data_IF_219105744896
#
_entry.id   IF_219105744896
#
_cell.length_a   1.000
_cell.length_b   1.000
_cell.length_c   1.000
_cell.angle_alpha   90.00
_cell.angle_beta   90.00
_cell.angle_gamma   90.00
#
_symmetry.space_group_name_H-M   'P 1'
#
loop_
_entity.id
_entity.type
_entity.pdbx_description
1 polymer ?
#
# COMPACT_ATOMS: atom_id res chain seq x y z
N UNK A 1 -62.06 22.35 -12.53
CA UNK A 1 -61.45 20.95 -11.86
C UNK A 1 -60.28 21.39 -11.73
N UNK A 2 -60.09 21.53 -10.99
CA UNK A 2 -58.61 22.31 -10.25
C UNK A 2 -57.30 21.22 -10.48
N UNK A 3 -56.44 21.31 -11.25
CA UNK A 3 -54.89 19.99 -11.71
C UNK A 3 -53.83 20.81 -10.36
N UNK A 4 -53.54 20.16 -9.09
CA UNK A 4 -52.88 20.07 -8.53
C UNK A 4 -51.60 19.74 -8.30
N UNK A 5 -50.21 20.30 -9.48
CA UNK A 5 -49.10 20.13 -9.31
C UNK A 5 -48.13 19.98 -8.88
N UNK A 6 -48.20 19.28 -7.77
CA UNK A 6 -47.01 18.57 -6.83
C UNK A 6 -45.76 18.84 -7.22
N UNK A 7 -44.77 20.25 -7.10
CA UNK A 7 -44.04 19.80 -7.23
C UNK A 7 -42.63 19.59 -5.57
N UNK A 8 -42.76 18.08 -6.78
CA UNK A 8 -41.30 17.70 -6.33
C UNK A 8 -39.83 18.29 -5.61
N UNK A 9 -40.18 19.06 -4.65
CA UNK A 9 -38.55 19.36 -4.46
C UNK A 9 -38.17 18.12 -4.27
N UNK A 10 -36.93 17.84 -5.37
CA UNK A 10 -35.72 17.06 -5.48
C UNK A 10 -34.35 17.66 -4.55
N UNK A 11 -34.52 17.10 -3.04
CA UNK A 11 -33.02 17.75 -2.34
C UNK A 11 -31.90 17.24 -3.07
N UNK A 12 -31.39 17.93 -3.86
CA UNK A 12 -30.42 17.42 -4.34
C UNK A 12 -29.36 17.13 -3.34
N UNK A 13 -28.96 15.51 -3.42
CA UNK A 13 -27.77 14.89 -2.71
C UNK A 13 -26.56 15.94 -2.42
N UNK A 14 -26.79 16.84 -1.20
CA UNK A 14 -25.83 17.13 -0.66
C UNK A 14 -24.50 16.20 0.48
N UNK A 15 -24.60 15.18 -0.38
CA UNK A 15 -23.55 14.68 0.28
C UNK A 15 -22.06 13.99 -1.07
N UNK A 16 -21.10 15.05 -1.28
CA UNK A 16 -19.96 14.64 -1.76
C UNK A 16 -19.10 13.65 -0.45
N UNK A 17 -19.09 12.64 -1.50
CA UNK A 17 -18.60 11.13 -0.76
C UNK A 17 -17.68 11.15 -1.43
N UNK A 18 -16.98 12.48 -2.00
CA UNK A 18 -15.46 12.33 -2.44
C UNK A 18 -14.33 12.28 -1.98
N UNK A 19 -14.36 11.49 -0.82
CA UNK A 19 -12.73 10.64 -0.33
C UNK A 19 -12.45 9.63 -1.14
N UNK A 20 -11.86 10.50 -2.64
CA UNK A 20 -11.11 10.11 -3.39
C UNK A 20 -9.94 9.82 -2.47
N UNK A 21 -9.60 7.99 -2.33
CA UNK A 21 -8.17 8.14 -1.51
C UNK A 21 -7.14 8.54 -2.47
N UNK A 22 -6.26 9.49 -1.74
CA UNK A 22 -5.02 10.06 -2.59
C UNK A 22 -4.09 9.10 -2.78
N UNK A 23 -4.19 8.48 -2.34
CA UNK A 23 -3.04 6.90 -2.82
C UNK A 23 -3.20 6.82 -4.18
N UNK A 24 -4.37 6.56 -5.22
CA UNK A 24 -4.92 6.51 -6.67
C UNK A 24 -3.90 7.56 -7.24
N UNK A 25 -3.27 9.11 -6.67
CA UNK A 25 -3.01 10.30 -7.02
C UNK A 25 -1.61 9.45 -7.16
N UNK A 26 -1.21 9.05 -5.71
CA UNK A 26 0.66 8.63 -5.55
C UNK A 26 0.94 7.71 -6.17
N UNK A 27 0.05 6.44 -6.25
CA UNK A 27 0.76 5.89 -7.38
C UNK A 27 0.75 6.13 -8.98
N UNK A 28 -0.45 6.82 -9.44
CA UNK A 28 -0.36 7.18 -10.95
C UNK A 28 1.11 8.22 -10.86
N UNK A 29 1.51 9.44 -9.88
CA UNK A 29 2.74 10.08 -10.13
C UNK A 29 3.62 9.51 -9.62
N UNK A 30 3.88 8.23 -9.37
CA UNK A 30 4.87 7.58 -9.13
C UNK A 30 5.97 6.82 -9.94
N UNK A 31 7.15 6.30 -10.01
CA UNK A 31 8.01 5.56 -10.71
C UNK A 31 8.85 4.85 -10.25
N UNK A 32 8.95 3.48 -10.33
CA UNK A 32 10.11 2.87 -9.78
C UNK A 32 11.45 2.97 -10.56
N UNK A 33 12.37 3.83 -10.14
CA UNK A 33 13.23 4.27 -11.20
C UNK A 33 14.71 3.55 -11.30
N UNK A 34 15.18 2.74 -10.73
CA UNK A 34 15.82 1.27 -10.75
C UNK A 34 15.62 -0.26 -10.06
N UNK A 35 16.08 -1.18 -10.96
CA UNK A 35 15.14 -2.59 -11.15
C UNK A 35 14.91 -2.83 -9.88
N UNK A 36 16.25 -2.85 -8.81
CA UNK A 36 16.34 -3.48 -7.57
C UNK A 36 15.90 -2.35 -6.82
N UNK A 37 15.24 -0.85 -6.62
CA UNK A 37 14.64 0.03 -5.52
C UNK A 37 13.15 -0.48 -5.23
N UNK A 38 13.15 -1.62 -5.34
CA UNK A 38 11.44 -2.46 -4.62
C UNK A 38 10.71 -1.48 -3.65
N UNK A 39 11.94 -1.41 -2.54
CA UNK A 39 11.79 -1.69 -1.24
C UNK A 39 11.87 -0.12 -1.04
N UNK A 40 12.54 0.75 -1.53
CA UNK A 40 12.47 2.55 -1.20
C UNK A 40 11.85 3.33 -2.29
N UNK A 41 10.98 2.80 -3.21
CA UNK A 41 10.11 3.16 -4.34
C UNK A 41 8.89 2.56 -3.18
N UNK A 42 8.46 1.82 -2.45
CA UNK A 42 7.41 1.59 -1.42
C UNK A 42 7.01 2.50 -0.56
N UNK A 43 8.61 2.94 0.17
CA UNK A 43 8.63 3.87 0.86
C UNK A 43 8.15 5.42 0.36
N UNK A 44 9.36 5.35 -0.42
CA UNK A 44 8.81 6.65 -1.14
C UNK A 44 7.12 7.09 -1.47
N UNK A 45 6.47 6.14 -1.80
CA UNK A 45 5.08 5.82 -2.37
C UNK A 45 4.43 6.82 -1.21
N UNK A 46 4.54 5.63 0.13
CA UNK A 46 4.16 6.19 1.15
C UNK A 46 4.30 7.67 1.57
N UNK A 47 5.79 7.95 1.85
CA UNK A 47 5.99 9.10 1.63
C UNK A 47 5.13 10.20 1.48
N UNK A 48 4.99 9.95 -0.50
CA UNK A 48 4.22 10.73 -0.96
C UNK A 48 2.79 10.85 -0.53
N UNK A 49 2.15 9.97 -0.42
CA UNK A 49 0.68 9.66 0.37
C UNK A 49 0.24 10.53 1.04
N UNK A 50 1.10 10.34 2.21
CA UNK A 50 0.98 10.95 3.73
C UNK A 50 1.85 12.56 3.38
N UNK A 51 2.07 13.06 1.99
CA UNK A 51 2.11 14.59 1.65
C UNK A 51 3.63 15.30 2.54
N UNK A 52 4.35 14.30 2.99
CA UNK A 52 5.71 14.89 3.44
C UNK A 52 7.15 14.90 2.81
N UNK A 53 6.61 14.54 1.47
CA UNK A 53 7.32 14.92 0.43
C UNK A 53 6.92 15.10 -1.06
N UNK A 54 7.06 15.61 -1.85
CA UNK A 54 6.45 15.83 -3.23
C UNK A 54 6.67 14.82 -4.31
N UNK A 55 5.91 14.63 -5.26
CA UNK A 55 5.94 13.44 -6.50
C UNK A 55 7.11 13.48 -6.91
N UNK A 56 7.40 14.00 -7.06
CA UNK A 56 9.34 14.10 -7.76
C UNK A 56 10.43 13.64 -6.82
N UNK A 57 9.87 13.63 -5.55
CA UNK A 57 10.92 12.80 -4.84
C UNK A 57 11.23 11.36 -5.17
N UNK A 58 12.46 11.31 -5.72
CA UNK A 58 13.10 9.80 -5.49
C UNK A 58 14.26 9.86 -4.82
N UNK A 59 14.46 10.38 -3.79
CA UNK A 59 15.83 10.91 -2.73
C UNK A 59 16.13 8.95 -2.25
N UNK A 60 15.62 8.33 -1.75
CA UNK A 60 16.00 7.09 -1.50
C UNK A 60 16.07 5.97 -2.80
N UNK A 61 15.25 6.37 -3.67
CA UNK A 61 15.80 5.30 -5.00
C UNK A 61 17.35 5.37 -5.42
N UNK A 62 17.41 7.64 -5.53
CA UNK A 62 18.97 7.48 -6.00
C UNK A 62 19.82 7.00 -5.04
N UNK A 63 19.69 7.42 -3.87
CA UNK A 63 20.60 6.73 -2.76
C UNK A 63 20.98 4.55 -2.68
N UNK A 64 20.09 4.36 -3.10
CA UNK A 64 20.00 2.80 -3.44
C UNK A 64 20.22 2.35 -4.76
N UNK A 65 20.25 2.81 -5.65
CA UNK A 65 19.78 2.58 -7.00
C UNK A 65 19.87 1.02 -7.35
N UNK A 66 20.78 0.08 -7.50
CA UNK A 66 20.25 -0.76 -8.02
C UNK A 66 21.25 -1.98 -7.19
N UNK A 67 21.22 -1.55 -5.50
CA UNK A 67 21.67 -2.86 -4.93
C UNK A 67 20.25 -3.83 -4.05
N UNK A 68 21.16 -4.88 -4.41
CA UNK A 68 20.15 -6.16 -4.62
C UNK A 68 20.16 -7.07 -3.35
N UNK A 69 21.28 -6.76 -2.53
CA UNK A 69 21.07 -7.15 -1.11
C UNK A 69 20.44 -6.55 -0.09
N UNK A 70 19.47 -5.76 -0.02
CA UNK A 70 18.95 -5.04 0.84
C UNK A 70 17.37 -5.72 1.08
N UNK A 71 16.85 -5.20 2.18
CA UNK A 71 16.01 -5.72 3.15
C UNK A 71 14.93 -4.65 3.64
N UNK A 72 13.72 -5.63 4.31
CA UNK A 72 12.94 -4.42 4.96
C UNK A 72 13.79 -3.85 6.13
N UNK A 73 14.51 -4.35 6.91
CA UNK A 73 15.97 -4.25 7.40
C UNK A 73 15.99 -3.14 7.77
N UNK A 74 16.99 -2.73 6.12
CA UNK A 74 17.53 -1.62 6.13
C UNK A 74 16.58 -0.17 6.20
N UNK A 75 15.10 -0.87 6.48
CA UNK A 75 14.31 0.80 6.73
C UNK A 75 13.44 0.45 8.13
N UNK A 76 13.47 -0.68 9.03
CA UNK A 76 13.06 -0.92 10.67
C UNK A 76 13.71 0.08 11.30
N UNK A 77 12.43 0.95 11.84
CA UNK A 77 12.62 1.91 12.99
C UNK A 77 13.33 3.32 12.34
N UNK A 78 13.55 3.18 11.42
CA UNK A 78 13.74 4.19 10.40
C UNK A 78 12.70 5.67 10.56
N UNK A 79 13.11 6.73 11.06
CA UNK A 79 12.35 8.12 11.09
C UNK A 79 12.40 8.60 9.69
N UNK A 80 11.82 8.90 8.93
CA UNK A 80 12.05 9.71 7.14
C UNK A 80 11.05 10.37 7.43
N UNK A 81 11.41 11.95 7.56
CA UNK A 81 10.76 12.75 7.12
C UNK A 81 9.15 12.64 8.37
N UNK A 82 9.52 12.87 9.55
CA UNK A 82 8.67 12.61 10.47
C UNK A 82 7.73 11.26 10.49
N UNK A 83 8.01 10.34 9.67
CA UNK A 83 7.17 8.64 9.70
C UNK A 83 8.30 7.89 10.04
N UNK A 84 8.10 6.84 10.97
CA UNK A 84 8.78 5.89 11.31
C UNK A 84 8.08 4.81 11.05
N UNK A 85 9.00 4.16 10.01
CA UNK A 85 8.72 2.96 9.33
C UNK A 85 8.90 1.32 10.82
N UNK A 86 7.89 0.41 10.68
CA UNK A 86 7.89 -0.63 11.21
C UNK A 86 8.43 -2.25 10.75
N UNK A 87 9.30 -2.69 10.16
CA UNK A 87 8.66 -4.39 9.92
C UNK A 87 8.62 -5.61 11.19
N UNK A 88 7.77 -5.41 10.46
CA UNK A 88 7.16 -7.03 11.49
C UNK A 88 6.82 -8.48 10.42
N UNK A 89 6.38 -9.37 11.17
CA UNK A 89 6.22 -10.78 10.68
C UNK A 89 7.61 -11.44 9.94
N UNK A 90 8.91 -11.25 10.85
CA UNK A 90 10.06 -11.74 10.34
C UNK A 90 9.96 -13.05 10.91
N UNK A 91 9.53 -14.00 10.28
CA UNK A 91 9.17 -15.10 10.72
C UNK A 91 9.74 -16.11 10.13
N UNK A 92 9.71 -17.89 10.16
CA UNK A 92 9.77 -18.71 8.94
C UNK A 92 8.50 -18.60 8.06
N UNK A 93 8.59 -18.87 6.84
CA UNK A 93 7.26 -19.23 6.05
C UNK A 93 7.11 -20.50 6.09
N UNK A 94 6.80 -21.52 7.04
CA UNK A 94 5.86 -22.45 7.25
C UNK A 94 4.90 -22.61 7.86
N UNK A 95 4.56 -24.02 7.94
CA UNK A 95 2.92 -24.14 8.13
C UNK A 95 2.78 -23.65 9.86
N UNK A 96 3.33 -23.13 10.15
CA UNK A 96 3.36 -22.60 11.28
C UNK A 96 3.52 -20.73 11.71
N UNK A 97 3.13 -20.59 10.38
CA UNK A 97 2.88 -18.87 10.03
C UNK A 97 1.81 -18.50 10.13
N UNK A 98 1.83 -17.55 11.63
CA UNK A 98 0.55 -17.08 11.36
C UNK A 98 -0.45 -15.71 10.80
N UNK A 99 -0.74 -16.68 9.71
CA UNK A 99 -1.46 -15.88 8.28
C UNK A 99 -2.61 -15.27 8.75
N UNK A 100 -3.75 -15.67 9.83
CA UNK A 100 -4.43 -14.88 10.66
C UNK A 100 -4.51 -13.55 11.15
N UNK A 101 -3.31 -13.65 12.16
CA UNK A 101 -2.50 -12.14 12.86
C UNK A 101 -2.08 -11.57 11.79
N UNK A 102 -1.60 -11.86 10.37
CA UNK A 102 -0.79 -11.28 9.57
C UNK A 102 -2.07 -10.21 8.87
N UNK A 103 -3.11 -11.11 8.48
CA UNK A 103 -4.59 -10.41 7.69
C UNK A 103 -4.73 -9.44 8.42
N UNK A 104 -5.60 -9.78 9.86
CA UNK A 104 -6.04 -9.08 10.99
C UNK A 104 -5.24 -7.89 11.37
N UNK A 105 -3.65 -7.59 11.17
CA UNK A 105 -3.15 -6.32 11.49
C UNK A 105 -2.64 -5.54 9.96
N UNK A 106 -2.44 -6.11 8.58
CA UNK A 106 -3.11 -4.92 7.55
C UNK A 106 -4.37 -4.92 7.83
N UNK A 107 -5.49 -5.71 7.90
CA UNK A 107 -6.62 -4.86 7.97
C UNK A 107 -6.89 -3.47 8.71
N UNK A 108 -6.19 -4.07 10.24
CA UNK A 108 -6.48 -2.59 11.32
C UNK A 108 -5.43 -1.35 10.72
N UNK A 109 -4.44 -1.44 10.48
CA UNK A 109 -3.64 -0.61 9.32
C UNK A 109 -4.96 0.25 8.24
N UNK A 110 -5.40 -0.59 7.53
CA UNK A 110 -6.47 -0.26 6.48
C UNK A 110 -7.83 0.26 7.00
N UNK A 111 -8.09 -0.21 8.21
CA UNK A 111 -9.18 0.45 8.85
C UNK A 111 -8.83 1.70 9.38
N UNK A 112 -7.67 2.06 10.09
CA UNK A 112 -7.09 3.11 10.31
C UNK A 112 -6.51 4.46 9.49
N UNK A 113 -6.89 3.82 8.11
CA UNK A 113 -6.53 5.07 6.87
C UNK A 113 -5.46 4.51 6.18
N UNK A 114 -4.57 3.89 6.84
CA UNK A 114 -3.09 3.57 6.83
C UNK A 114 -2.88 2.38 5.37
N UNK A 115 -1.82 2.73 5.20
CA UNK A 115 -1.31 1.33 3.75
C UNK A 115 0.07 0.38 4.36
N UNK A 116 -0.10 -1.38 3.64
CA UNK A 116 1.36 -1.81 4.79
C UNK A 116 1.83 -1.93 3.36
N UNK A 117 3.47 -1.81 3.56
CA UNK A 117 4.33 -2.75 2.54
C UNK A 117 4.20 -3.95 2.78
N UNK A 118 4.06 -4.65 1.38
CA UNK A 118 4.14 -5.95 1.64
C UNK A 118 5.11 -6.31 0.94
N UNK A 119 5.92 -7.64 0.80
CA UNK A 119 6.52 -8.73 0.37
C UNK A 119 5.75 -9.97 -0.15
N UNK A 120 5.73 -10.16 -1.87
CA UNK A 120 4.69 -11.09 -2.30
C UNK A 120 5.89 -11.87 -3.03
N UNK A 121 5.65 -12.96 -2.76
CA UNK A 121 5.75 -14.30 -3.77
C UNK A 121 5.88 -14.41 -4.67
N UNK A 122 5.84 -14.18 -5.86
CA UNK A 122 5.36 -13.86 -7.59
C UNK A 122 7.04 -15.27 -8.05
N UNK A 123 6.48 -15.96 -8.85
CA UNK A 123 7.06 -17.12 -9.45
C UNK A 123 8.77 -17.06 -8.65
N UNK A 124 9.67 -16.67 -9.09
CA UNK A 124 10.65 -17.15 -8.17
C UNK A 124 11.37 -15.63 -7.47
N UNK A 125 10.51 -14.81 -7.43
CA UNK A 125 10.77 -13.11 -6.59
C UNK A 125 9.79 -13.04 -5.53
N UNK A 126 10.27 -11.77 -5.03
CA UNK A 126 10.05 -11.16 -3.78
C UNK A 126 9.63 -9.90 -4.20
N UNK A 127 8.79 -9.14 -5.39
CA UNK A 127 8.84 -8.17 -5.56
C UNK A 127 8.03 -7.48 -4.51
N UNK A 128 7.98 -6.09 -4.09
CA UNK A 128 7.55 -5.21 -3.03
C UNK A 128 6.12 -4.41 -3.49
N UNK A 129 5.01 -4.57 -3.06
CA UNK A 129 3.93 -3.83 -3.29
C UNK A 129 3.41 -3.47 -1.89
N UNK A 130 2.29 -2.52 -2.24
CA UNK A 130 1.98 -1.29 -1.17
C UNK A 130 0.13 -2.03 -1.62
N UNK A 131 -0.22 -2.31 0.03
CA UNK A 131 -1.60 -3.09 0.03
C UNK A 131 -2.26 -1.72 0.30
N UNK A 132 -3.20 -1.44 -0.58
CA UNK A 132 -4.36 -0.37 -0.83
C UNK A 132 -5.42 -0.03 -0.19
N UNK A 133 -6.34 -0.73 -0.26
CA UNK A 133 -7.44 -1.35 0.33
C UNK A 133 -8.32 -2.68 0.57
N UNK A 134 -9.15 -3.25 1.19
CA UNK A 134 -9.81 -4.31 1.42
C UNK A 134 -11.27 -4.15 0.36
N UNK A 135 -11.41 -5.19 -0.53
CA UNK A 135 -12.57 -5.33 -1.03
C UNK A 135 -13.63 -5.83 -0.58
N UNK A 136 -14.95 -5.63 -0.62
CA UNK A 136 -16.16 -6.03 -0.13
C UNK A 136 -16.25 -7.53 0.33
N UNK A 137 -15.89 -8.42 -0.32
CA UNK A 137 -15.25 -9.68 -0.31
C UNK A 137 -14.34 -10.15 0.62
N UNK A 138 -13.35 -8.59 1.07
CA UNK A 138 -12.45 -9.03 2.40
C UNK A 138 -11.22 -9.76 1.47
N UNK A 139 -10.75 -9.22 0.36
CA UNK A 139 -9.76 -9.79 -0.30
C UNK A 139 -9.00 -8.42 -0.34
N UNK A 140 -7.29 -8.22 -0.34
CA UNK A 140 -6.70 -7.02 -0.45
C UNK A 140 -6.34 -6.68 -1.84
N UNK A 141 -5.63 -5.59 -2.32
CA UNK A 141 -5.46 -5.33 -3.35
C UNK A 141 -4.79 -4.14 -2.95
N UNK A 142 -3.42 -4.41 -4.06
CA UNK A 142 -1.75 -4.09 -3.82
C UNK A 142 -1.60 -3.68 -4.85
N UNK A 143 -1.24 -2.64 -5.07
CA UNK A 143 0.30 -1.58 -5.80
C UNK A 143 1.38 -1.32 -5.67
N UNK A 144 1.91 -2.21 -6.76
CA UNK A 144 3.52 -1.65 -7.40
C UNK A 144 3.69 -0.83 -8.50
N UNK A 145 5.23 -0.68 -8.80
CA UNK A 145 5.37 0.23 -9.87
C UNK A 145 6.84 -0.83 -10.60
N UNK A 146 6.59 -1.11 -11.99
CA UNK A 146 7.46 -1.33 -12.52
C UNK A 146 8.15 -0.75 -13.52
N UNK A 147 9.36 0.52 -13.18
CA UNK A 147 9.46 1.93 -14.06
C UNK A 147 7.73 2.82 -13.99
N UNK A 148 7.18 3.49 -14.92
CA UNK A 148 6.04 3.95 -14.99
C UNK A 148 4.75 2.87 -15.10
N UNK A 149 5.00 1.51 -15.03
CA UNK A 149 3.64 0.90 -15.24
C UNK A 149 3.70 0.54 -14.11
N UNK A 150 1.67 0.93 -13.58
CA UNK A 150 1.66 0.17 -12.49
C UNK A 150 0.98 -1.29 -12.71
N UNK A 151 1.30 -2.00 -11.29
CA UNK A 151 1.20 -3.26 -11.08
C UNK A 151 0.18 -3.73 -9.99
N UNK A 152 -0.93 -4.32 -10.21
CA UNK A 152 -1.95 -4.54 -9.56
C UNK A 152 -2.42 -5.95 -9.35
N UNK A 153 -2.72 -6.31 -8.02
CA UNK A 153 -2.92 -7.68 -7.64
C UNK A 153 -4.17 -7.17 -6.49
N UNK A 154 -5.03 -8.28 -7.07
CA UNK A 154 -6.52 -7.99 -6.70
C UNK A 154 -6.92 -9.88 -5.55
N UNK A 155 -5.79 -10.45 -5.34
CA UNK A 155 -5.46 -11.71 -4.74
C UNK A 155 -4.48 -11.83 -3.89
N UNK A 156 -4.16 -10.96 -3.15
CA UNK A 156 -2.78 -10.53 -2.06
C UNK A 156 -3.08 -11.62 -0.95
N UNK A 157 -4.12 -11.81 -0.69
CA UNK A 157 -4.34 -13.28 0.59
C UNK A 157 -4.21 -14.30 -0.17
N UNK A 158 -4.45 -14.63 -1.18
CA UNK A 158 -4.34 -15.64 -1.81
C UNK A 158 -2.87 -16.50 -1.67
N UNK A 159 -2.31 -15.10 -2.41
CA UNK A 159 -0.73 -15.43 -3.14
C UNK A 159 0.20 -15.38 -1.56
N UNK A 160 0.02 -14.70 -0.20
CA UNK A 160 0.12 -15.08 1.26
C UNK A 160 0.04 -16.29 1.43
N UNK A 161 -1.27 -17.37 1.19
CA UNK A 161 -1.64 -18.21 1.85
C UNK A 161 -0.78 -19.23 0.55
N UNK A 162 -0.63 -19.40 -0.44
CA UNK A 162 0.24 -19.93 -1.33
C UNK A 162 1.92 -19.82 -1.02
N UNK A 163 2.51 -19.00 -0.38
CA UNK A 163 4.06 -18.45 0.12
C UNK A 163 3.98 -19.16 1.52
N UNK A 164 3.07 -19.38 2.08
CA UNK A 164 3.24 -19.93 3.76
C UNK A 164 3.70 -18.48 4.31
N UNK A 165 3.09 -17.32 3.99
CA UNK A 165 3.16 -16.23 5.34
C UNK A 165 4.03 -15.34 4.06
N UNK A 166 4.31 -13.70 4.68
CA UNK A 166 5.24 -12.91 4.20
C UNK A 166 5.63 -12.02 5.34
N UNK A 167 6.54 -10.89 5.44
CA UNK A 167 6.75 -10.15 6.24
C UNK A 167 5.81 -8.41 5.24
N UNK A 168 6.17 -7.79 6.10
CA UNK A 168 5.07 -6.31 6.05
C UNK A 168 6.02 -5.32 6.91
N UNK A 169 5.90 -4.09 6.03
CA UNK A 169 6.15 -2.99 6.94
C UNK A 169 5.22 -1.72 7.11
N UNK A 170 4.93 -1.88 8.21
CA UNK A 170 4.05 -1.04 8.52
C UNK A 170 4.78 0.77 8.79
N UNK A 171 4.08 1.81 9.45
CA UNK A 171 4.43 3.18 9.71
C UNK A 171 3.80 4.01 10.72
N UNK A 172 4.14 4.82 11.54
CA UNK A 172 3.35 6.09 12.44
C UNK A 172 3.91 7.10 11.87
N UNK A 173 3.02 7.78 12.16
CA UNK A 173 3.12 9.55 12.23
C UNK A 173 3.34 9.90 13.51
N UNK A 174 4.40 10.59 14.14
CA UNK A 174 4.66 11.31 15.25
C UNK A 174 3.63 12.24 15.21
#
# INVERSE_FOLDING_TARGET
MIVSISVFHSKAQTRKIDSYDFFDTAVNNHNQIFQSSGIPSAIEMILKYCKVVDFNFYGLQNEWQNKTDGSFRDFDKKELYGITFSQQFVLPRDATFPIDSLFQTIENELKSGKKVIIALQLDSSWPIYVVYKQTPDGEFVSYSKFQSHTLIHRNTKEIIRKSNGTEIMTYSID
#
